data_IF_746874608802
#
_entry.id   IF_746874608802
#
_cell.length_a   1.000
_cell.length_b   1.000
_cell.length_c   1.000
_cell.angle_alpha   90.00
_cell.angle_beta   90.00
_cell.angle_gamma   90.00
#
_symmetry.space_group_name_H-M   'P 1'
#
loop_
_entity.id
_entity.type
_entity.pdbx_description
1 polymer ?
#
# COMPACT_ATOMS: atom_id res chain seq x y z
N UNK A 1 14.78 -16.18 -9.87
CA UNK A 1 14.51 -15.47 -10.64
C UNK A 1 13.72 -14.07 -9.68
N UNK A 2 14.73 -13.00 -9.54
CA UNK A 2 14.59 -11.84 -8.85
C UNK A 2 13.36 -11.13 -9.23
N UNK A 3 12.12 -11.07 -8.56
CA UNK A 3 10.99 -10.08 -9.00
C UNK A 3 11.49 -8.70 -9.23
N UNK A 4 11.65 -8.26 -10.24
CA UNK A 4 11.91 -6.99 -10.54
C UNK A 4 11.61 -5.81 -9.53
N UNK A 5 11.93 -5.38 -8.82
CA UNK A 5 11.46 -4.94 -7.61
C UNK A 5 10.59 -3.37 -7.98
N UNK A 6 9.47 -3.33 -7.77
CA UNK A 6 8.89 -2.50 -7.89
C UNK A 6 8.90 -1.44 -7.40
N UNK A 7 10.11 -1.22 -6.99
CA UNK A 7 10.53 -0.47 -5.44
C UNK A 7 11.95 0.87 -5.79
N UNK A 8 12.47 1.30 -6.50
CA UNK A 8 13.75 2.32 -5.99
C UNK A 8 13.95 2.81 -4.62
N UNK A 9 15.43 3.72 -4.42
CA UNK A 9 16.02 3.54 -2.70
C UNK A 9 15.43 4.47 -2.40
N UNK A 10 14.75 5.83 -3.12
CA UNK A 10 14.21 6.82 -2.75
C UNK A 10 13.01 6.40 -1.53
N UNK A 11 12.36 5.07 -2.09
CA UNK A 11 11.05 3.98 -1.25
C UNK A 11 12.09 3.65 -0.16
N UNK A 12 13.38 3.23 0.10
CA UNK A 12 14.15 2.10 1.12
C UNK A 12 15.04 3.07 1.85
N UNK A 13 15.02 4.33 1.69
CA UNK A 13 16.44 5.29 2.42
C UNK A 13 15.21 6.42 3.10
N UNK A 14 15.08 6.66 4.74
CA UNK A 14 14.01 7.52 5.29
C UNK A 14 14.76 8.94 4.89
N UNK A 15 14.20 9.64 4.56
CA UNK A 15 14.63 11.34 4.05
C UNK A 15 14.63 11.01 2.15
N UNK A 16 14.56 10.11 1.78
CA UNK A 16 15.40 10.43 0.05
C UNK A 16 13.92 10.16 -0.65
N UNK A 17 14.06 11.74 -1.39
CA UNK A 17 12.98 11.30 -2.24
C UNK A 17 13.14 11.50 -3.75
N UNK A 18 11.97 11.02 -4.56
CA UNK A 18 12.76 11.07 -6.15
C UNK A 18 12.08 11.94 -7.06
N UNK A 19 12.71 12.76 -7.99
CA UNK A 19 12.19 13.38 -9.00
C UNK A 19 12.28 13.18 -10.52
N UNK A 20 12.17 12.17 -10.89
CA UNK A 20 12.58 11.73 -11.92
C UNK A 20 10.97 11.16 -12.03
N UNK A 21 10.92 10.90 -13.64
CA UNK A 21 8.83 10.32 -14.09
C UNK A 21 8.53 9.01 -13.69
N UNK A 22 9.79 8.21 -13.34
CA UNK A 22 9.56 6.84 -12.97
C UNK A 22 9.04 6.90 -11.15
N UNK A 23 9.83 8.19 -10.13
CA UNK A 23 9.29 8.14 -8.87
C UNK A 23 7.44 8.40 -8.90
N UNK A 24 7.57 9.44 -9.70
CA UNK A 24 5.90 9.93 -10.35
C UNK A 24 4.71 8.78 -10.20
N UNK A 25 5.34 7.62 -11.65
CA UNK A 25 4.79 6.58 -12.14
C UNK A 25 4.67 5.63 -10.99
N UNK A 26 5.41 5.08 -9.89
CA UNK A 26 5.21 5.04 -9.22
C UNK A 26 4.44 5.30 -7.87
N UNK A 27 4.69 5.72 -7.91
CA UNK A 27 3.73 7.07 -6.87
C UNK A 27 2.20 6.98 -7.22
N UNK A 28 1.92 7.32 -8.13
CA UNK A 28 0.53 6.76 -9.13
C UNK A 28 -0.18 5.90 -8.78
N UNK A 29 0.82 4.39 -9.15
CA UNK A 29 0.21 2.87 -8.94
C UNK A 29 0.17 2.71 -7.55
N UNK A 30 0.54 3.00 -6.69
CA UNK A 30 -0.16 2.87 -5.75
C UNK A 30 -0.50 4.14 -4.28
N UNK A 31 -1.29 5.51 -5.15
CA UNK A 31 -2.07 6.72 -5.06
C UNK A 31 -2.99 6.15 -4.02
N UNK A 32 -3.63 5.27 -4.55
CA UNK A 32 -4.80 4.76 -3.55
C UNK A 32 -4.47 4.32 -1.98
N UNK A 33 -4.03 3.52 -1.99
CA UNK A 33 -3.31 3.93 -0.66
C UNK A 33 -3.70 4.88 0.43
N UNK A 34 -3.27 6.06 -0.14
CA UNK A 34 -3.62 7.45 0.28
C UNK A 34 -5.09 8.04 0.00
N UNK A 35 -5.60 7.57 -0.38
CA UNK A 35 -7.12 8.15 -0.36
C UNK A 35 -7.94 8.41 0.49
N UNK A 36 -8.65 9.02 0.59
CA UNK A 36 -9.96 9.00 1.58
C UNK A 36 -10.32 8.12 2.00
N UNK A 37 -10.54 7.68 3.72
CA UNK A 37 -10.49 6.71 4.27
C UNK A 37 -11.65 6.02 3.76
N UNK A 38 -13.03 6.66 3.28
CA UNK A 38 -13.81 6.06 2.63
C UNK A 38 -14.05 5.28 1.26
N UNK A 39 -12.87 5.95 0.65
CA UNK A 39 -12.51 5.61 -0.57
C UNK A 39 -11.87 4.47 -0.58
N UNK A 40 -10.80 4.67 0.10
CA UNK A 40 -9.55 3.47 0.53
C UNK A 40 -10.63 2.07 0.67
N UNK A 41 -11.72 2.35 1.76
CA UNK A 41 -12.23 1.17 1.79
C UNK A 41 -13.17 0.63 0.81
N UNK A 42 -14.16 1.51 -0.05
CA UNK A 42 -15.05 1.13 -1.02
C UNK A 42 -13.47 0.41 -2.03
N UNK A 43 -12.80 0.16 -2.17
CA UNK A 43 -11.49 -0.16 -3.05
C UNK A 43 -11.12 -1.32 -2.26
N UNK A 44 -11.35 -1.49 -1.07
CA UNK A 44 -10.51 -2.76 -0.10
C UNK A 44 -11.63 -3.71 -0.30
N UNK A 45 -12.69 -3.43 -0.37
CA UNK A 45 -13.68 -4.43 -0.52
C UNK A 45 -14.35 -5.04 -1.89
N UNK A 46 -14.16 -4.31 -2.83
CA UNK A 46 -14.24 -4.33 -4.54
C UNK A 46 -12.61 -5.33 -4.42
N UNK A 47 -11.66 -5.34 -4.01
CA UNK A 47 -10.28 -6.36 -4.14
C UNK A 47 -10.87 -7.19 -3.72
N UNK A 48 -11.47 -7.28 -2.72
CA UNK A 48 -11.74 -8.46 -2.00
C UNK A 48 -12.66 -9.32 -2.67
N UNK A 49 -13.82 -9.24 -3.23
CA UNK A 49 -14.77 -9.41 -4.34
C UNK A 49 -14.18 -10.07 -5.66
N UNK A 50 -13.11 -9.42 -5.95
CA UNK A 50 -12.45 -10.19 -7.19
C UNK A 50 -11.60 -11.32 -6.58
N UNK A 51 -11.06 -11.31 -5.20
CA UNK A 51 -10.71 -12.81 -4.95
C UNK A 51 -12.02 -13.77 -4.00
N UNK A 52 -13.20 -13.89 -3.94
CA UNK A 52 -14.10 -14.59 -3.32
C UNK A 52 -13.55 -16.23 -4.03
N UNK A 53 -13.67 -16.68 -4.81
CA UNK A 53 -13.02 -17.85 -5.34
C UNK A 53 -11.67 -18.60 -4.35
N UNK A 54 -11.17 -17.75 -3.70
CA UNK A 54 -10.08 -18.11 -2.27
C UNK A 54 -10.50 -18.49 -1.49
N UNK A 55 -10.89 -18.89 0.11
CA UNK A 55 -11.04 -19.18 1.19
C UNK A 55 -10.48 -17.99 1.90
N UNK A 56 -11.37 -17.49 2.74
CA UNK A 56 -11.24 -16.54 3.59
C UNK A 56 -10.22 -16.20 3.95
N UNK A 57 -10.34 -16.97 5.09
CA UNK A 57 -8.68 -17.41 6.03
C UNK A 57 -7.17 -16.88 5.21
N UNK A 58 -7.50 -17.23 3.90
CA UNK A 58 -6.35 -17.38 2.74
C UNK A 58 -5.97 -16.13 2.21
N UNK A 59 -7.41 -15.51 1.72
CA UNK A 59 -7.86 -14.27 1.30
C UNK A 59 -6.78 -12.90 2.19
N UNK A 60 -7.14 -13.24 3.14
CA UNK A 60 -6.89 -12.54 4.74
C UNK A 60 -5.57 -12.06 5.14
N UNK A 61 -4.59 -13.88 5.20
CA UNK A 61 -3.95 -13.89 5.26
C UNK A 61 -2.77 -13.30 4.08
N UNK A 62 -2.80 -13.86 2.97
CA UNK A 62 -2.17 -12.77 1.60
C UNK A 62 -2.20 -11.62 1.97
N UNK A 63 -3.55 -10.89 1.88
CA UNK A 63 -3.23 -9.47 2.04
C UNK A 63 -2.72 -8.69 3.04
N UNK A 64 -3.15 -9.42 4.11
CA UNK A 64 -2.40 -8.81 5.55
C UNK A 64 -0.82 -8.39 4.76
N UNK A 65 -0.22 -9.73 4.39
CA UNK A 65 1.16 -9.88 4.31
C UNK A 65 1.57 -8.74 3.12
N UNK A 66 1.04 -8.63 2.58
CA UNK A 66 1.62 -7.35 0.89
C UNK A 66 1.41 -6.00 1.95
N UNK A 67 0.13 -5.74 2.49
CA UNK A 67 -0.24 -4.72 3.51
C UNK A 67 1.01 -4.57 4.53
N UNK A 68 1.55 -5.43 5.24
CA UNK A 68 2.56 -5.33 6.35
C UNK A 68 3.81 -4.92 5.34
N UNK A 69 3.92 -5.17 3.83
CA UNK A 69 5.34 -5.15 3.72
C UNK A 69 5.53 -3.41 3.43
N UNK A 70 4.30 -3.05 2.92
CA UNK A 70 4.00 -1.31 2.61
C UNK A 70 4.23 -0.64 4.01
N UNK A 71 3.91 -0.95 5.16
CA UNK A 71 4.30 -0.97 6.61
C UNK A 71 5.91 -0.46 6.79
N UNK A 72 6.69 -1.81 6.39
CA UNK A 72 7.87 -2.04 6.41
C UNK A 72 9.23 -0.94 5.58
N UNK A 73 8.15 -0.37 4.78
CA UNK A 73 9.37 0.41 3.76
C UNK A 73 9.38 1.83 4.66
N UNK A 74 10.40 2.66 4.69
CA UNK A 74 10.67 4.44 4.82
C UNK A 74 9.68 5.37 4.35
N UNK A 75 9.82 4.84 2.84
CA UNK A 75 8.78 5.91 2.01
C UNK A 75 7.78 5.12 1.40
N UNK A 76 6.30 4.58 1.80
CA UNK A 76 5.34 4.69 0.88
C UNK A 76 5.34 5.14 -0.91
N UNK A 77 6.08 6.83 -0.90
CA UNK A 77 5.84 7.75 -1.62
C UNK A 77 7.22 8.11 -2.31
N UNK A 78 7.97 7.62 -2.91
CA UNK A 78 9.25 7.99 -3.29
C UNK A 78 9.36 9.65 -3.29
N UNK A 79 8.71 10.57 -3.79
CA UNK A 79 8.07 11.53 -4.31
C UNK A 79 7.63 12.19 -3.14
N UNK A 80 8.28 13.64 -3.08
CA UNK A 80 8.41 14.64 -1.60
C UNK A 80 6.30 15.01 -1.62
N UNK A 81 6.10 15.56 -2.89
CA UNK A 81 4.76 16.30 -2.90
C UNK A 81 3.85 14.92 -2.93
N UNK A 82 3.71 13.82 -3.36
CA UNK A 82 3.16 12.44 -2.82
C UNK A 82 3.47 11.89 -1.08
N UNK A 83 4.14 12.15 -0.55
CA UNK A 83 4.44 11.82 1.25
C UNK A 83 3.88 13.18 1.42
N UNK A 84 4.10 13.92 1.51
CA UNK A 84 3.43 14.97 2.36
C UNK A 84 1.34 14.90 1.86
N UNK A 85 1.61 14.51 1.24
CA UNK A 85 0.06 14.62 0.90
C UNK A 85 -1.02 13.45 1.19
N UNK A 86 -0.50 12.48 1.40
CA UNK A 86 -0.78 11.00 1.39
C UNK A 86 -0.36 9.55 2.25
N UNK A 87 1.41 9.88 2.73
CA UNK A 87 1.59 8.84 3.39
C UNK A 87 1.03 8.75 4.49
N UNK A 88 0.70 9.80 5.60
CA UNK A 88 0.39 9.40 7.11
C UNK A 88 -1.21 8.93 6.67
N UNK A 89 -1.86 9.35 5.60
CA UNK A 89 -3.31 8.61 5.61
C UNK A 89 -3.27 7.17 4.91
N UNK A 90 -2.65 6.61 3.91
CA UNK A 90 -1.83 5.75 3.70
C UNK A 90 -1.71 4.79 4.71
N UNK A 91 -0.70 5.09 5.63
CA UNK A 91 -0.33 4.33 6.76
C UNK A 91 -1.56 3.67 7.96
N UNK A 92 -2.03 4.69 7.90
CA UNK A 92 -3.50 4.55 8.61
C UNK A 92 -4.64 3.73 8.08
N UNK A 93 -4.74 4.32 7.14
CA UNK A 93 -5.70 3.32 5.78
C UNK A 93 -4.96 1.77 5.78
N UNK A 94 -3.87 1.22 5.66
CA UNK A 94 -3.23 0.05 5.49
C UNK A 94 -3.31 -0.61 6.82
N UNK A 95 -3.11 0.09 7.95
CA UNK A 95 -3.08 -0.49 9.61
C UNK A 95 -4.72 -0.93 9.70
N UNK A 96 -5.57 0.26 9.81
CA UNK A 96 -7.16 -0.53 9.64
C UNK A 96 -7.44 -1.55 8.67
N UNK A 97 -6.99 -1.79 7.68
CA UNK A 97 -7.38 -2.79 6.83
C UNK A 97 -6.83 -3.87 7.00
N UNK A 98 -5.42 -4.21 8.04
CA UNK A 98 -4.87 -4.77 8.19
C UNK A 98 -5.55 -5.38 9.67
N UNK A 99 -5.95 -4.76 10.67
CA UNK A 99 -6.56 -4.60 12.24
C UNK A 99 -8.04 -5.71 11.57
N UNK A 100 -8.26 -5.08 10.53
CA UNK A 100 -9.66 -5.53 9.99
C UNK A 100 -9.57 -7.36 10.00
N UNK A 101 -8.34 -7.40 9.09
CA UNK A 101 -8.05 -8.84 8.36
C UNK A 101 -7.90 -9.69 9.46
N UNK A 102 -7.71 -8.65 10.59
CA UNK A 102 -6.89 -10.34 11.89
C UNK A 102 -8.38 -10.10 12.85
N UNK A 103 -8.51 -9.39 13.02
CA UNK A 103 -10.15 -9.29 13.71
C UNK A 103 -11.02 -10.62 13.51
N UNK A 104 -11.12 -10.75 12.15
CA UNK A 104 -12.41 -11.69 11.76
C UNK A 104 -11.04 -13.16 11.46
N UNK A 105 -10.20 -13.36 11.69
CA UNK A 105 -9.32 -14.66 12.16
C UNK A 105 -10.02 -15.64 13.31
#
# INVERSE_FOLDING_TARGET
MASKAHCTEEHKQEGMFGTEDIHYFLDFDVSILGAETADYKKYASQIAEEYTFLPSSKYKFMRSKVLELFLQVPNIYATRPFREKYEKRARSNIQNEIDSLKKGL
#
